data_IF_577047775102
#
_entry.id   IF_577047775102
#
_cell.length_a   1.000
_cell.length_b   1.000
_cell.length_c   1.000
_cell.angle_alpha   90.00
_cell.angle_beta   90.00
_cell.angle_gamma   90.00
#
_symmetry.space_group_name_H-M   'P 1'
#
loop_
_entity.id
_entity.type
_entity.pdbx_description
1 polymer ?
#
# COMPACT_ATOMS: atom_id res chain seq x y z
N UNK A 1 -6.91 -9.41 -14.53
CA UNK A 1 -7.18 -7.64 -14.35
C UNK A 1 -6.80 -7.69 -12.90
N UNK A 2 -6.11 -6.51 -12.71
CA UNK A 2 -5.24 -5.70 -11.43
C UNK A 2 -6.38 -5.51 -10.35
N UNK A 3 -6.01 -5.94 -9.51
CA UNK A 3 -6.43 -5.93 -8.34
C UNK A 3 -7.80 -6.74 -7.51
N UNK A 4 -7.81 -7.31 -8.40
CA UNK A 4 -9.52 -8.12 -8.39
C UNK A 4 -9.35 -9.13 -7.58
N UNK A 5 -7.92 -9.97 -7.01
CA UNK A 5 -8.50 -11.13 -6.14
C UNK A 5 -8.31 -10.38 -4.92
N UNK A 6 -7.80 -9.09 -4.73
CA UNK A 6 -7.50 -8.15 -3.53
C UNK A 6 -9.11 -7.59 -3.35
N UNK A 7 -9.47 -7.29 -4.23
CA UNK A 7 -11.26 -6.80 -4.35
C UNK A 7 -12.19 -7.85 -3.69
N UNK A 8 -12.27 -8.80 -4.22
CA UNK A 8 -12.90 -9.95 -4.11
C UNK A 8 -12.41 -10.41 -1.95
N UNK A 9 -11.25 -10.44 -2.00
CA UNK A 9 -11.01 -10.53 -0.57
C UNK A 9 -11.84 -9.10 0.08
N UNK A 10 -11.67 -8.45 0.00
CA UNK A 10 -12.39 -7.04 0.18
C UNK A 10 -14.33 -7.15 0.64
N UNK A 11 -14.57 -7.97 -0.41
CA UNK A 11 -15.87 -7.83 -0.57
C UNK A 11 -16.19 -9.12 0.72
N UNK A 12 -15.57 -10.39 0.48
CA UNK A 12 -15.74 -11.08 1.51
C UNK A 12 -15.33 -10.72 3.00
N UNK A 13 -14.96 -9.39 3.07
CA UNK A 13 -14.61 -9.11 4.40
C UNK A 13 -16.11 -8.46 5.24
N UNK A 14 -16.63 -7.68 3.78
CA UNK A 14 -18.05 -7.10 4.28
C UNK A 14 -18.64 -7.95 4.47
N UNK A 15 -18.69 -9.01 3.69
CA UNK A 15 -19.89 -10.51 4.09
C UNK A 15 -19.81 -10.93 4.85
N UNK A 16 -18.30 -11.32 5.70
CA UNK A 16 -18.12 -11.50 7.03
C UNK A 16 -18.76 -10.99 8.28
N UNK A 17 -18.57 -9.46 7.89
CA UNK A 17 -18.85 -8.63 8.85
C UNK A 17 -20.59 -8.67 9.66
N UNK A 18 -20.96 -9.27 8.58
CA UNK A 18 -22.34 -9.51 8.75
C UNK A 18 -22.81 -11.34 9.83
N UNK A 19 -21.80 -11.94 9.27
CA UNK A 19 -21.62 -13.05 10.19
C UNK A 19 -20.83 -13.25 11.37
N UNK A 20 -19.61 -12.59 11.57
CA UNK A 20 -18.65 -12.82 12.31
C UNK A 20 -17.60 -11.44 12.43
N UNK A 21 -18.32 -9.54 13.43
CA UNK A 21 -17.72 -9.00 13.05
C UNK A 21 -15.95 -8.79 13.55
N UNK A 22 -15.54 -9.72 14.66
CA UNK A 22 -14.25 -10.02 15.06
C UNK A 22 -13.53 -10.66 13.89
N UNK A 23 -13.89 -11.99 13.69
CA UNK A 23 -13.00 -12.20 11.91
C UNK A 23 -13.17 -11.10 10.75
N UNK A 24 -14.22 -10.89 10.84
CA UNK A 24 -13.92 -9.60 9.78
C UNK A 24 -12.99 -8.43 10.32
N UNK A 25 -12.49 -8.17 11.10
CA UNK A 25 -11.62 -7.45 11.60
C UNK A 25 -10.05 -7.75 11.13
N UNK A 26 -9.78 -9.10 11.25
CA UNK A 26 -8.84 -9.86 10.79
C UNK A 26 -8.22 -9.55 9.40
N UNK A 27 -9.95 -10.15 8.50
CA UNK A 27 -9.85 -10.47 7.18
C UNK A 27 -10.00 -8.83 6.41
N UNK A 28 -10.56 -7.49 7.27
CA UNK A 28 -10.29 -6.59 6.85
C UNK A 28 -8.81 -5.90 6.84
N UNK A 29 -8.26 -6.31 7.58
CA UNK A 29 -6.56 -6.08 8.27
C UNK A 29 -5.56 -6.65 6.80
N UNK A 30 -5.94 -7.84 6.86
CA UNK A 30 -5.34 -8.97 5.75
C UNK A 30 -5.20 -8.15 4.28
N UNK A 31 -6.53 -7.93 4.25
CA UNK A 31 -6.80 -7.22 2.52
C UNK A 31 -5.75 -6.33 2.30
N UNK A 32 -6.03 -5.39 3.47
CA UNK A 32 -5.67 -3.81 3.62
C UNK A 32 -3.61 -3.54 3.28
N UNK A 33 -3.46 -4.99 4.14
CA UNK A 33 -1.95 -5.23 3.88
C UNK A 33 -2.06 -5.54 2.54
N UNK A 34 -2.10 -6.67 1.98
CA UNK A 34 -2.23 -6.70 0.78
C UNK A 34 -2.05 -5.81 -0.22
N UNK A 35 -3.34 -4.80 -0.57
CA UNK A 35 -3.73 -3.76 -1.13
C UNK A 35 -2.16 -2.67 -1.05
N UNK A 36 -1.85 -2.79 0.09
CA UNK A 36 -0.52 -1.83 0.42
C UNK A 36 0.90 -2.39 0.30
N UNK A 37 1.08 -3.57 0.28
CA UNK A 37 2.06 -4.81 -0.42
C UNK A 37 1.93 -4.63 -1.83
N UNK A 38 0.74 -4.61 -2.38
CA UNK A 38 0.44 -4.93 -3.66
C UNK A 38 0.88 -3.35 -4.75
N UNK A 39 0.63 -1.81 -4.26
CA UNK A 39 0.99 -0.75 -4.36
C UNK A 39 2.40 -0.50 -4.17
N UNK A 40 2.99 -1.11 -3.61
CA UNK A 40 4.61 -1.18 -3.18
C UNK A 40 5.27 -1.95 -4.18
N UNK A 41 4.86 -3.13 -4.60
CA UNK A 41 5.75 -3.99 -5.50
C UNK A 41 4.92 -3.14 -6.82
N UNK A 42 4.39 -2.82 -7.30
CA UNK A 42 3.67 -2.19 -8.40
C UNK A 42 4.26 -0.90 -8.91
N UNK A 43 4.79 0.00 -8.10
CA UNK A 43 6.03 0.78 -7.97
C UNK A 43 7.42 0.87 -8.81
N UNK A 44 8.03 -0.85 -8.37
CA UNK A 44 8.65 -1.12 -9.25
C UNK A 44 8.68 -1.69 -10.49
N UNK A 45 7.81 -1.73 -10.93
CA UNK A 45 6.88 -1.97 -12.25
C UNK A 45 6.82 -0.55 -13.00
N UNK A 46 7.23 0.44 -12.23
CA UNK A 46 6.75 1.81 -12.89
C UNK A 46 5.17 1.90 -12.87
N UNK A 47 4.24 1.04 -12.17
CA UNK A 47 3.03 1.07 -12.28
C UNK A 47 2.59 2.74 -11.20
N UNK A 48 2.34 4.12 -12.04
CA UNK A 48 1.95 5.01 -11.14
C UNK A 48 0.22 5.24 -11.22
N UNK A 49 -0.53 4.75 -12.12
CA UNK A 49 -2.33 4.59 -11.95
C UNK A 49 -2.72 3.51 -11.01
N UNK A 50 -3.40 3.72 -9.51
CA UNK A 50 -4.33 2.50 -8.81
C UNK A 50 -4.80 1.45 -10.30
N UNK A 51 -5.00 -0.29 -9.66
CA UNK A 51 -5.99 -0.58 -10.05
C UNK A 51 -7.32 -0.30 -10.12
N UNK A 52 -8.02 -0.38 -11.46
CA UNK A 52 -9.73 0.18 -11.86
C UNK A 52 -10.28 -0.30 -10.50
N UNK A 53 -10.56 -1.97 -10.14
CA UNK A 53 -10.75 -2.48 -8.88
C UNK A 53 -10.84 -1.31 -7.52
N UNK A 54 -9.44 -0.85 -7.36
CA UNK A 54 -9.98 0.17 -6.37
C UNK A 54 -10.64 1.42 -6.33
N UNK A 55 -10.34 1.81 -7.00
CA UNK A 55 -11.55 2.91 -7.33
C UNK A 55 -12.59 3.59 -6.31
N UNK A 56 -13.47 2.39 -6.63
CA UNK A 56 -14.65 2.58 -6.01
C UNK A 56 -14.52 2.31 -4.34
N UNK A 57 -13.22 2.08 -4.46
CA UNK A 57 -13.54 1.73 -2.72
C UNK A 57 -11.90 2.23 -1.84
N UNK A 58 -12.70 3.58 -1.23
CA UNK A 58 -11.42 4.13 -0.48
C UNK A 58 -10.70 3.92 0.45
N UNK A 59 -11.11 2.76 0.85
CA UNK A 59 -9.72 2.23 1.73
C UNK A 59 -8.77 0.90 0.77
N UNK A 60 -9.01 0.62 0.43
CA UNK A 60 -7.89 -0.17 -0.78
C UNK A 60 -7.29 0.92 -1.54
N UNK A 61 -7.78 1.70 -2.20
CA UNK A 61 -7.13 2.62 -2.82
C UNK A 61 -6.30 3.20 -1.99
N UNK A 62 -6.62 3.68 -0.97
CA UNK A 62 -5.81 4.39 0.58
C UNK A 62 -4.40 3.48 1.18
N UNK A 63 -4.91 2.36 1.22
CA UNK A 63 -3.69 1.41 1.23
C UNK A 63 -2.97 1.05 -0.14
N UNK A 64 -3.24 1.14 -1.37
CA UNK A 64 -2.40 0.64 -2.17
C UNK A 64 -1.40 2.03 -2.39
N UNK A 65 -1.83 3.38 -2.36
CA UNK A 65 -1.38 4.61 -2.63
C UNK A 65 -0.17 4.46 -1.24
N UNK A 66 -0.51 4.18 -0.19
CA UNK A 66 0.64 3.99 1.09
C UNK A 66 1.61 3.27 0.37
N UNK A 67 1.26 2.28 0.08
CA UNK A 67 2.29 0.90 -0.41
C UNK A 67 3.48 2.20 -1.05
N UNK A 68 2.60 2.38 -2.35
CA UNK A 68 3.13 3.10 -3.73
C UNK A 68 4.02 4.48 -2.97
N UNK A 69 4.04 4.84 -2.40
CA UNK A 69 4.36 6.45 -1.95
C UNK A 69 5.47 6.04 -0.91
N UNK A 70 5.57 4.83 0.07
CA UNK A 70 6.71 4.10 0.73
C UNK A 70 7.28 3.45 -0.17
N UNK A 71 7.25 2.92 -1.23
CA UNK A 71 8.44 2.73 -1.90
C UNK A 71 9.10 3.71 -2.42
N UNK A 72 8.10 4.80 -2.98
CA UNK A 72 8.85 5.70 -3.54
C UNK A 72 9.68 6.70 -2.89
N UNK A 73 9.51 7.10 -1.80
CA UNK A 73 10.07 7.51 -0.67
C UNK A 73 11.13 6.75 0.08
N UNK A 74 11.36 5.32 -0.33
CA UNK A 74 11.91 4.54 0.27
C UNK A 74 13.25 4.77 -0.54
N UNK A 75 12.88 4.99 -2.44
CA UNK A 75 13.80 4.79 -3.22
C UNK A 75 14.54 6.41 -3.48
N UNK A 76 13.71 7.61 -3.27
CA UNK A 76 14.05 8.55 -3.00
C UNK A 76 15.03 9.01 -2.20
N UNK A 77 15.28 8.20 -0.38
CA UNK A 77 15.96 8.39 0.56
C UNK A 77 17.17 7.38 -0.14
N UNK A 78 16.85 6.37 -0.20
CA UNK A 78 18.25 5.76 -0.99
C UNK A 78 19.33 6.41 -2.13
N UNK A 79 18.80 7.19 -2.62
CA UNK A 79 19.31 7.96 -3.85
C UNK A 79 20.02 9.17 -3.34
N UNK A 80 19.50 9.92 -2.10
CA UNK A 80 19.36 11.29 -1.22
C UNK A 80 21.22 11.18 -0.99
N UNK A 81 22.04 11.50 -1.32
CA UNK A 81 23.60 11.73 -0.83
C UNK A 81 23.52 12.23 0.65
N UNK A 82 22.84 13.09 1.07
CA UNK A 82 23.16 13.45 2.23
C UNK A 82 22.38 12.55 2.98
N UNK A 83 21.33 11.74 3.01
CA UNK A 83 20.99 10.41 3.63
C UNK A 83 21.97 9.68 3.67
N UNK A 84 22.62 9.30 2.61
CA UNK A 84 24.12 8.43 2.64
C UNK A 84 25.03 8.60 2.95
N UNK A 85 25.59 9.99 3.51
CA UNK A 85 26.64 10.64 3.84
C UNK A 85 27.70 9.88 5.11
N UNK A 86 28.44 9.74 4.59
CA UNK A 86 29.79 9.03 5.83
C UNK A 86 29.80 9.59 7.10
N UNK A 87 29.30 11.36 7.04
CA UNK A 87 29.18 12.04 7.97
C UNK A 87 28.39 11.81 9.31
N UNK A 88 27.44 11.29 9.10
CA UNK A 88 26.39 11.22 9.87
C UNK A 88 25.67 12.41 9.88
N UNK A 89 25.74 13.19 9.18
CA UNK A 89 24.68 14.49 9.27
C UNK A 89 23.37 13.92 8.81
N UNK A 90 22.23 14.94 9.72
CA UNK A 90 20.85 14.77 9.33
C UNK A 90 20.61 15.37 8.04
N UNK A 91 19.76 14.66 7.22
CA UNK A 91 19.47 15.04 6.01
C UNK A 91 18.19 16.40 6.31
N UNK A 92 18.51 17.49 5.23
CA UNK A 92 17.69 18.58 5.30
C UNK A 92 16.39 18.18 4.80
N UNK A 93 16.44 17.46 3.95
CA UNK A 93 15.39 16.83 3.03
C UNK A 93 14.26 15.97 3.79
N UNK A 94 14.77 15.35 4.61
CA UNK A 94 14.10 13.96 5.10
C UNK A 94 14.32 13.97 6.45
N UNK A 95 13.10 13.79 7.80
CA UNK A 95 13.46 13.88 8.63
C UNK A 95 12.97 12.40 9.19
#
# INVERSE_FOLDING_TARGET
MRGLQIRMAYALAKVMRVIDAEKAKNEFSEVLFEAQRYGYDEYSFGMKVPPTMFLDEPQLLKAWRNGWNFHREAEEIQHCPECNSQYNISCSFHD
#
